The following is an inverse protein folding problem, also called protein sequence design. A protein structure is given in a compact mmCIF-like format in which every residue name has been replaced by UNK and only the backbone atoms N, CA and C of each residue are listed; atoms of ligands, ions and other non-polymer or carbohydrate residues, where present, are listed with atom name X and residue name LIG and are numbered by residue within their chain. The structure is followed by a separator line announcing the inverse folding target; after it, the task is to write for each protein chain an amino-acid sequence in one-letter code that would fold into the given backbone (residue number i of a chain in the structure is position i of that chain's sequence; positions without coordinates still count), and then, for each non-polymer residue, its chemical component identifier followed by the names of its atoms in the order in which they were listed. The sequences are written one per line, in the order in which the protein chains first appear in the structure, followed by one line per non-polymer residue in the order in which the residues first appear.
data_IF_314183941926
#
_entry.id   IF_314183941926
#
_cell.length_a   1.000
_cell.length_b   1.000
_cell.length_c   1.000
_cell.angle_alpha   90.00
_cell.angle_beta   90.00
_cell.angle_gamma   90.00
#
_symmetry.space_group_name_H-M   'P 1'
#
loop_
_entity.id
_entity.type
_entity.pdbx_description
1 polymer ?
#
# COMPACT_ATOMS: atom_id res chain seq x y z
N UNK A 1 3.63 1.40 -4.02
CA UNK A 1 2.88 1.19 -3.37
C UNK A 1 1.34 0.76 -4.23
N UNK A 2 1.09 0.24 -4.44
CA UNK A 2 -0.53 1.00 -5.01
C UNK A 2 -0.94 1.86 -4.46
N UNK A 3 -1.99 2.72 -5.76
CA UNK A 3 -2.54 4.34 -5.33
C UNK A 3 -4.02 3.64 -6.20
N UNK A 4 -5.10 4.00 -5.42
CA UNK A 4 -6.34 4.32 -6.02
C UNK A 4 -6.97 5.75 -5.78
N UNK A 5 -8.13 5.80 -7.05
CA UNK A 5 -8.97 7.15 -6.40
C UNK A 5 -9.72 7.22 -5.28
N UNK A 6 -9.35 8.07 -4.69
CA UNK A 6 -10.34 8.15 -3.35
C UNK A 6 -11.59 7.86 -3.26
N UNK A 7 -12.55 8.34 -4.50
CA UNK A 7 -13.37 7.72 -4.77
C UNK A 7 -13.97 6.05 -5.50
N UNK A 8 -13.02 5.56 -5.11
CA UNK A 8 -13.18 3.58 -5.46
C UNK A 8 -12.81 3.14 -4.13
N UNK A 9 -13.60 2.18 -4.24
CA UNK A 9 -14.18 1.24 -3.18
C UNK A 9 -12.33 0.18 -3.20
N UNK A 10 -11.59 -0.08 -2.10
CA UNK A 10 -10.59 -0.50 -1.96
C UNK A 10 -10.99 -2.30 -2.27
N UNK A 11 -11.84 -2.70 -2.05
CA UNK A 11 -12.28 -3.74 -1.82
C UNK A 11 -12.59 -4.39 -3.24
N UNK A 12 -13.17 -3.76 -3.76
CA UNK A 12 -12.98 -3.80 -5.70
C UNK A 12 -12.06 -3.65 -6.32
N UNK A 13 -11.40 -2.88 -6.18
CA UNK A 13 -9.95 -2.84 -6.31
C UNK A 13 -9.37 -3.71 -6.32
N UNK A 14 -9.00 -4.14 -5.34
CA UNK A 14 -7.92 -5.75 -4.71
C UNK A 14 -8.89 -6.54 -5.10
N UNK A 15 -10.20 -7.28 -5.73
CA UNK A 15 -10.28 -8.04 -6.16
C UNK A 15 -10.35 -8.25 -7.55
N UNK A 16 -10.27 -6.82 -8.31
CA UNK A 16 -9.62 -6.85 -9.38
C UNK A 16 -8.29 -7.08 -9.88
N UNK A 17 -7.22 -6.92 -9.01
CA UNK A 17 -6.22 -7.00 -9.12
C UNK A 17 -5.53 -8.30 -8.49
N UNK A 18 -6.07 -8.79 -7.19
CA UNK A 18 -5.92 -10.20 -5.96
C UNK A 18 -6.83 -11.04 -7.07
N UNK A 19 -6.26 -12.24 -6.53
CA UNK A 19 -7.09 -13.63 -6.46
C UNK A 19 -7.38 -13.86 -4.92
N UNK A 20 -6.64 -12.99 -4.08
CA UNK A 20 -6.75 -13.52 -2.56
C UNK A 20 -7.71 -13.18 -1.79
N UNK A 21 -8.43 -13.72 -0.56
CA UNK A 21 -9.80 -13.74 0.10
C UNK A 21 -9.37 -12.10 0.64
N UNK A 22 -9.85 -11.15 1.02
CA UNK A 22 -9.64 -9.74 1.50
C UNK A 22 -9.92 -10.54 3.62
N UNK A 23 -9.23 -10.25 4.11
CA UNK A 23 -9.04 -10.41 5.57
C UNK A 23 -9.79 -9.48 6.49
N UNK A 24 -9.14 -8.41 6.32
CA UNK A 24 -9.16 -7.02 6.62
C UNK A 24 -9.53 -5.52 6.03
N UNK A 25 -10.00 -4.94 6.11
CA UNK A 25 -9.40 -3.71 5.68
C UNK A 25 -9.92 -2.75 6.69
N UNK A 26 -8.69 -1.71 6.64
CA UNK A 26 -8.23 -0.53 8.37
C UNK A 26 -7.59 0.50 7.20
N UNK A 27 -8.68 1.73 7.05
CA UNK A 27 -7.94 2.54 6.48
C UNK A 27 -7.83 3.58 7.66
N UNK A 28 -6.49 4.25 7.67
CA UNK A 28 -5.45 4.44 8.75
C UNK A 28 -5.98 6.20 8.75
N UNK A 29 -5.32 6.98 9.63
CA UNK A 29 -4.87 8.52 9.74
C UNK A 29 -4.32 9.06 8.47
N UNK A 30 -5.07 10.00 7.43
CA UNK A 30 -4.10 10.68 6.56
C UNK A 30 -2.68 10.98 7.45
N UNK A 31 -1.75 10.68 6.63
CA UNK A 31 -0.71 10.65 6.89
C UNK A 31 -0.21 11.90 5.65
N UNK A 32 0.42 13.07 6.54
CA UNK A 32 0.73 14.51 5.46
C UNK A 32 2.36 14.48 5.71
N UNK A 33 2.96 15.02 4.97
CA UNK A 33 4.39 15.45 4.45
C UNK A 33 4.77 16.38 3.89
N UNK A 34 5.32 17.59 4.51
CA UNK A 34 5.66 18.43 3.72
C UNK A 34 6.80 18.70 2.82
N UNK A 35 6.66 18.94 1.87
CA UNK A 35 7.92 19.52 0.76
C UNK A 35 8.02 20.76 0.81
N UNK A 36 9.14 21.26 0.40
CA UNK A 36 9.27 22.48 0.27
C UNK A 36 8.24 23.89 -0.34
N UNK A 37 7.57 23.00 -1.68
CA UNK A 37 6.28 23.68 -2.47
C UNK A 37 5.20 23.21 -2.44
N UNK A 38 5.00 21.91 -1.73
CA UNK A 38 3.68 21.68 -1.46
C UNK A 38 4.15 20.21 -0.30
N UNK A 39 2.29 20.31 0.30
CA UNK A 39 2.00 18.99 1.14
C UNK A 39 1.41 18.12 0.18
N UNK A 40 2.09 16.87 0.72
CA UNK A 40 1.87 15.85 0.35
C UNK A 40 0.72 15.19 1.34
N UNK A 41 -0.14 14.84 1.04
CA UNK A 41 -1.53 13.80 1.51
C UNK A 41 -1.80 12.84 1.03
N UNK A 42 -1.23 11.62 2.00
CA UNK A 42 -1.73 9.90 1.73
C UNK A 42 -2.76 9.69 2.64
N UNK A 43 -3.72 9.08 2.03
CA UNK A 43 -4.85 8.32 2.92
C UNK A 43 -4.51 6.98 2.68
N UNK A 44 -3.49 6.02 3.98
CA UNK A 44 -3.11 4.96 3.90
C UNK A 44 -4.29 3.99 4.15
N UNK A 45 -4.37 2.96 3.33
CA UNK A 45 -5.42 1.47 3.85
C UNK A 45 -4.22 -0.02 3.90
N UNK A 46 -4.68 -0.11 4.92
CA UNK A 46 -3.99 -1.34 5.43
C UNK A 46 -5.14 -2.48 4.52
N UNK A 47 -4.51 -3.18 3.94
CA UNK A 47 -5.33 -4.36 3.56
C UNK A 47 -4.70 -5.67 4.03
N UNK A 48 -5.05 -6.61 4.65
CA UNK A 48 -4.60 -8.47 5.07
C UNK A 48 -5.28 -9.04 3.86
N UNK A 49 -4.57 -9.90 3.71
CA UNK A 49 -5.21 -10.83 2.78
C UNK A 49 -4.67 -12.08 2.76
N UNK A 50 -5.61 -13.03 2.31
CA UNK A 50 -4.79 -14.71 2.96
C UNK A 50 -4.34 -15.32 1.63
N UNK A 51 -3.21 -16.47 1.88
CA UNK A 51 -2.74 -17.34 0.55
C UNK A 51 -1.42 -15.87 0.33
N UNK A 52 -1.02 -16.71 -0.43
CA UNK A 52 0.17 -16.72 -1.13
C UNK A 52 -0.07 -15.13 -2.43
N UNK A 53 0.80 -14.06 -2.43
CA UNK A 53 0.78 -13.09 -3.27
C UNK A 53 0.41 -13.48 -4.88
N UNK A 54 -0.77 -13.14 -5.31
CA UNK A 54 -0.86 -13.60 -6.62
C UNK A 54 -1.29 -12.78 -6.99
N UNK A 55 -1.01 -11.62 -8.22
CA UNK A 55 -1.09 -11.26 -8.96
C UNK A 55 -1.88 -11.95 -9.90
N UNK A 56 -3.67 -11.34 -10.11
CA UNK A 56 -4.22 -11.65 -11.48
C UNK A 56 -4.03 -11.06 -12.71
N UNK A 57 -3.29 -9.80 -12.97
CA UNK A 57 -2.94 -8.78 -13.94
C UNK A 57 -1.34 -9.63 -14.80
N UNK A 58 -0.80 -10.01 -15.43
CA UNK A 58 0.05 -9.68 -16.12
C UNK A 58 0.78 -8.92 -16.31
N UNK A 59 0.75 -7.72 -15.33
CA UNK A 59 1.33 -6.56 -15.62
C UNK A 59 2.24 -7.09 -14.53
N UNK A 60 3.67 -7.18 -14.59
CA UNK A 60 4.99 -6.91 -13.57
C UNK A 60 5.43 -5.51 -13.31
N UNK A 61 4.29 -5.05 -12.31
CA UNK A 61 4.48 -3.53 -11.42
C UNK A 61 4.74 -4.07 -9.86
N UNK A 62 3.82 -5.20 -9.38
CA UNK A 62 3.94 -5.49 -7.91
C UNK A 62 5.14 -6.26 -7.32
N UNK A 63 5.87 -6.21 -6.95
CA UNK A 63 6.73 -7.06 -5.75
C UNK A 63 6.33 -7.33 -4.60
N UNK A 64 6.41 -8.56 -3.55
CA UNK A 64 6.10 -8.70 -2.33
C UNK A 64 7.46 -8.44 -1.72
N UNK A 65 7.95 -7.85 -0.73
CA UNK A 65 8.73 -7.74 0.55
C UNK A 65 8.59 -7.97 2.05
N UNK A 66 9.45 -8.54 2.60
CA UNK A 66 9.32 -8.51 3.93
C UNK A 66 9.97 -7.71 4.28
N UNK A 67 9.94 -7.65 5.80
CA UNK A 67 10.67 -6.06 6.21
C UNK A 67 11.62 -6.28 6.07
N UNK A 68 12.85 -6.76 6.56
CA UNK A 68 14.54 -6.67 6.26
C UNK A 68 14.99 -6.37 4.78
N UNK A 69 13.75 -6.81 4.13
CA UNK A 69 14.01 -6.51 2.09
C UNK A 69 13.84 -5.11 2.38
N UNK A 70 12.61 -4.75 2.86
CA UNK A 70 11.93 -3.22 2.89
C UNK A 70 13.32 -2.02 3.38
N UNK A 71 14.06 -2.54 4.40
CA UNK A 71 14.84 -1.79 5.00
C UNK A 71 15.93 -1.16 4.17
N UNK A 72 16.33 -2.72 3.61
CA UNK A 72 17.36 -1.86 2.40
C UNK A 72 16.82 -1.25 1.28
N UNK A 73 15.70 -1.11 0.85
CA UNK A 73 14.76 -0.58 -0.33
C UNK A 73 14.99 0.74 0.00
N UNK A 74 15.81 1.69 -0.81
CA UNK A 74 15.70 2.91 -1.24
C UNK A 74 14.68 3.86 -1.05
N UNK A 75 13.64 3.89 -0.01
CA UNK A 75 12.17 3.94 -0.08
C UNK A 75 12.24 6.10 0.21
N UNK A 76 11.69 6.07 -0.14
CA UNK A 76 11.06 7.88 -0.14
C UNK A 76 10.91 7.98 1.53
N UNK A 77 11.20 9.50 2.32
CA UNK A 77 10.91 9.41 3.32
C UNK A 77 9.53 9.38 3.85
N UNK A 78 8.45 9.83 2.64
CA UNK A 78 7.03 9.69 3.30
C UNK A 78 6.84 8.10 3.29
N UNK A 79 7.09 7.27 2.37
CA UNK A 79 6.98 5.63 2.32
C UNK A 79 8.08 5.15 3.54
N UNK A 80 9.25 5.64 3.98
CA UNK A 80 9.04 5.07 5.20
C UNK A 80 8.93 5.19 6.17
N UNK A 81 8.41 6.44 6.54
CA UNK A 81 7.21 6.92 7.30
C UNK A 81 6.08 6.04 7.59
N UNK A 82 5.53 5.60 6.40
CA UNK A 82 3.59 4.83 6.67
C UNK A 82 4.54 3.58 6.80
N UNK A 83 5.45 3.00 6.53
CA UNK A 83 6.13 1.05 6.96
C UNK A 83 6.49 1.31 7.75
N UNK A 84 6.81 2.45 9.00
CA UNK A 84 7.08 2.33 10.28
C UNK A 84 5.81 2.36 11.08
N UNK A 85 4.97 2.53 10.28
CA UNK A 85 3.44 2.70 11.34
C UNK A 85 2.60 0.82 11.20
N UNK A 86 3.48 0.41 10.67
CA UNK A 86 3.15 -1.52 10.55
C UNK A 86 3.67 -1.72 12.46
N UNK A 87 4.66 -0.90 13.06
CA UNK A 87 5.54 -1.33 14.29
C UNK A 87 4.83 -0.50 15.27
#
# INVERSE_FOLDING_TARGET
MPEIKLSDDPKEWCAKQFTNKILSIDPWEPFKHSFSHYNLYIHPIEIRMDGRFMNKTNKTITDSFNLEQLSSLGLSTPVKGLVNQLY
#
